data_IF_604719995163
#
_entry.id   IF_604719995163
#
_cell.length_a   1.000
_cell.length_b   1.000
_cell.length_c   1.000
_cell.angle_alpha   90.00
_cell.angle_beta   90.00
_cell.angle_gamma   90.00
#
_symmetry.space_group_name_H-M   'P 1'
#
loop_
_entity.id
_entity.type
_entity.pdbx_description
1 polymer ?
#
# COMPACT_ATOMS: atom_id res chain seq x y z
N UNK A 1 -247.43 -23.63 -30.04
CA UNK A 1 -246.76 -22.60 -30.21
C UNK A 1 -245.50 -23.15 -28.96
N UNK A 2 -244.66 -24.15 -29.10
CA UNK A 2 -243.26 -24.45 -28.43
C UNK A 2 -242.70 -25.55 -29.20
N UNK A 3 -242.68 -25.36 -30.26
CA UNK A 3 -241.94 -26.22 -30.95
C UNK A 3 -240.60 -26.01 -31.74
N UNK A 4 -240.65 -24.65 -31.71
CA UNK A 4 -239.75 -23.52 -32.33
C UNK A 4 -238.26 -23.47 -31.64
N UNK A 5 -238.38 -23.62 -30.29
CA UNK A 5 -237.20 -23.18 -28.98
C UNK A 5 -236.24 -24.02 -29.24
N UNK A 6 -236.82 -25.26 -29.30
CA UNK A 6 -235.80 -26.37 -29.04
C UNK A 6 -234.86 -26.44 -30.52
N UNK A 7 -235.08 -26.19 -31.40
CA UNK A 7 -234.12 -26.03 -32.67
C UNK A 7 -232.94 -25.30 -32.32
N UNK A 8 -233.46 -24.38 -31.93
CA UNK A 8 -231.97 -23.46 -31.96
C UNK A 8 -231.00 -23.38 -30.91
N UNK A 9 -231.22 -24.19 -29.70
CA UNK A 9 -230.31 -24.54 -28.81
C UNK A 9 -229.95 -25.95 -29.24
N UNK A 10 -229.99 -26.60 -30.07
CA UNK A 10 -229.76 -27.70 -30.76
C UNK A 10 -228.13 -27.57 -31.96
N UNK A 11 -228.64 -25.89 -32.35
CA UNK A 11 -227.49 -25.49 -32.98
C UNK A 11 -226.13 -24.96 -32.40
N UNK A 12 -226.50 -23.98 -31.52
CA UNK A 12 -225.63 -23.49 -30.84
C UNK A 12 -224.67 -25.03 -29.81
N UNK A 13 -224.98 -25.73 -29.55
CA UNK A 13 -224.41 -26.72 -29.27
C UNK A 13 -223.23 -27.47 -29.93
N UNK A 14 -223.98 -27.65 -31.25
CA UNK A 14 -223.21 -28.09 -32.27
C UNK A 14 -221.65 -27.10 -33.09
N UNK A 15 -222.31 -25.54 -32.66
CA UNK A 15 -220.82 -24.69 -32.81
C UNK A 15 -220.07 -24.67 -31.78
N UNK A 16 -220.28 -25.00 -30.48
CA UNK A 16 -219.85 -25.31 -29.12
C UNK A 16 -218.81 -26.29 -29.22
N UNK A 17 -219.50 -27.47 -29.78
CA UNK A 17 -218.41 -29.14 -30.14
C UNK A 17 -217.44 -28.71 -30.94
N UNK A 18 -217.73 -27.42 -32.59
CA UNK A 18 -216.84 -27.73 -33.09
C UNK A 18 -215.09 -26.96 -32.50
N UNK A 19 -216.00 -25.55 -31.95
CA UNK A 19 -214.63 -24.73 -31.56
C UNK A 19 -214.07 -25.26 -30.17
N UNK A 20 -214.42 -26.52 -29.75
CA UNK A 20 -213.55 -27.02 -28.72
C UNK A 20 -212.79 -28.13 -29.30
N UNK A 21 -213.16 -28.46 -30.97
CA UNK A 21 -212.28 -29.54 -31.69
C UNK A 21 -211.13 -28.57 -32.22
N UNK A 22 -211.56 -27.19 -32.86
CA UNK A 22 -210.08 -26.80 -33.18
C UNK A 22 -209.61 -26.86 -31.98
N UNK A 23 -209.43 -26.06 -30.87
CA UNK A 23 -208.68 -26.03 -30.17
C UNK A 23 -208.02 -26.90 -29.26
N UNK A 24 -208.25 -28.30 -29.28
CA UNK A 24 -207.86 -29.32 -28.55
C UNK A 24 -206.36 -29.28 -29.66
N UNK A 25 -206.97 -29.52 -31.08
CA UNK A 25 -205.92 -29.57 -32.46
C UNK A 25 -204.72 -28.50 -31.74
N UNK A 26 -204.85 -27.66 -32.19
CA UNK A 26 -204.05 -25.71 -31.61
C UNK A 26 -203.31 -26.81 -30.41
N UNK A 27 -204.09 -27.11 -29.49
CA UNK A 27 -203.24 -27.46 -28.22
C UNK A 27 -201.84 -28.53 -28.44
N UNK A 28 -202.45 -29.99 -29.14
CA UNK A 28 -202.17 -30.56 -29.62
C UNK A 28 -200.46 -30.16 -30.62
N UNK A 29 -200.96 -29.48 -31.48
CA UNK A 29 -199.67 -29.02 -32.30
C UNK A 29 -199.05 -28.08 -31.65
N UNK A 30 -199.39 -27.24 -30.86
CA UNK A 30 -197.96 -26.73 -29.59
C UNK A 30 -197.33 -27.25 -29.00
N UNK A 31 -198.13 -28.25 -28.29
CA UNK A 31 -197.40 -29.24 -27.40
C UNK A 31 -196.24 -29.78 -28.38
N UNK A 32 -196.16 -30.69 -29.62
CA UNK A 32 -195.38 -31.38 -30.01
C UNK A 32 -194.68 -30.38 -30.72
N UNK A 33 -194.99 -28.82 -31.24
CA UNK A 33 -193.65 -28.09 -31.44
C UNK A 33 -192.75 -27.48 -30.34
N UNK A 34 -193.68 -27.43 -29.16
CA UNK A 34 -192.96 -27.33 -27.83
C UNK A 34 -191.84 -28.70 -27.35
N UNK A 35 -191.91 -29.98 -27.54
CA UNK A 35 -191.42 -31.15 -27.45
C UNK A 35 -190.40 -31.44 -28.15
N UNK A 36 -190.55 -30.82 -29.69
CA UNK A 36 -189.53 -31.19 -30.77
C UNK A 36 -188.44 -29.81 -30.35
N UNK A 37 -188.37 -28.76 -29.87
CA UNK A 37 -187.71 -27.92 -29.70
C UNK A 37 -187.22 -28.38 -28.33
N UNK A 38 -187.38 -29.00 -27.42
CA UNK A 38 -186.77 -29.14 -25.95
C UNK A 38 -185.91 -30.04 -26.39
N UNK A 39 -186.32 -31.50 -27.53
CA UNK A 39 -185.19 -31.98 -27.78
C UNK A 39 -183.81 -31.52 -28.79
N UNK A 40 -184.41 -30.66 -29.51
CA UNK A 40 -183.30 -30.65 -30.75
C UNK A 40 -182.35 -29.65 -29.65
N UNK A 41 -182.76 -28.43 -28.56
CA UNK A 41 -182.36 -27.84 -27.69
C UNK A 41 -181.54 -28.79 -26.99
N UNK A 42 -181.88 -29.67 -25.99
CA UNK A 42 -181.34 -31.02 -25.51
C UNK A 42 -180.13 -31.91 -26.40
N UNK A 43 -180.38 -31.96 -27.60
CA UNK A 43 -179.20 -32.98 -28.41
C UNK A 43 -178.32 -31.59 -28.94
N UNK A 44 -178.70 -30.79 -29.12
CA UNK A 44 -177.40 -29.16 -29.23
C UNK A 44 -176.62 -29.31 -28.06
N UNK A 45 -177.66 -29.06 -26.84
CA UNK A 45 -176.46 -29.11 -25.72
C UNK A 45 -175.69 -30.09 -25.09
N UNK A 46 -176.43 -31.24 -25.32
CA UNK A 46 -175.41 -32.62 -25.37
C UNK A 46 -174.17 -32.98 -26.05
N UNK A 47 -174.38 -32.62 -27.74
CA UNK A 47 -173.42 -32.19 -28.49
C UNK A 47 -172.21 -31.48 -27.74
N UNK A 48 -172.71 -30.34 -27.95
CA UNK A 48 -172.04 -29.32 -27.41
C UNK A 48 -170.89 -29.38 -25.92
N UNK A 49 -171.73 -30.15 -25.45
CA UNK A 49 -171.33 -30.12 -23.59
C UNK A 49 -170.03 -31.48 -23.86
N UNK A 50 -170.48 -32.65 -24.91
CA UNK A 50 -169.86 -34.00 -24.87
C UNK A 50 -168.39 -33.74 -26.02
N UNK A 51 -168.47 -32.87 -26.72
CA UNK A 51 -167.16 -31.95 -27.76
C UNK A 51 -166.30 -30.98 -26.65
N UNK A 52 -167.21 -30.82 -25.95
CA UNK A 52 -165.89 -29.75 -25.24
C UNK A 52 -165.30 -30.42 -23.96
N UNK A 53 -166.02 -31.79 -23.75
CA UNK A 53 -165.12 -32.50 -22.33
C UNK A 53 -164.42 -33.04 -23.39
N UNK A 54 -164.34 -33.40 -24.37
CA UNK A 54 -163.53 -34.08 -25.15
C UNK A 54 -162.36 -33.26 -25.66
N UNK A 55 -162.63 -31.79 -25.65
CA UNK A 55 -161.44 -31.05 -26.01
C UNK A 55 -160.40 -31.13 -24.89
N UNK A 56 -161.39 -30.80 -23.73
CA UNK A 56 -160.45 -30.69 -22.27
C UNK A 56 -159.65 -31.71 -21.65
N UNK A 57 -159.94 -32.73 -21.67
CA UNK A 57 -159.63 -34.31 -21.77
C UNK A 57 -158.05 -34.53 -22.68
N UNK A 58 -158.77 -34.37 -23.90
CA UNK A 58 -157.59 -33.66 -25.23
C UNK A 58 -156.44 -32.77 -24.32
N UNK A 59 -156.74 -31.64 -23.73
CA UNK A 59 -155.41 -30.68 -23.16
C UNK A 59 -155.02 -31.04 -22.29
N UNK A 60 -155.68 -31.92 -21.17
CA UNK A 60 -155.54 -32.40 -20.27
C UNK A 60 -154.13 -34.09 -20.44
N UNK A 61 -154.23 -34.16 -21.69
CA UNK A 61 -153.26 -35.75 -22.17
C UNK A 61 -152.04 -34.49 -22.05
N UNK A 62 -152.55 -33.33 -23.18
CA UNK A 62 -151.02 -32.74 -23.78
C UNK A 62 -150.07 -31.99 -22.89
N UNK A 63 -151.10 -31.38 -21.58
CA UNK A 63 -150.49 -30.90 -20.15
C UNK A 63 -149.77 -32.31 -19.70
N UNK A 64 -150.13 -33.02 -19.34
CA UNK A 64 -149.83 -34.69 -19.01
C UNK A 64 -148.43 -34.85 -19.89
N UNK A 65 -148.73 -35.15 -21.16
CA UNK A 65 -147.20 -35.30 -21.88
C UNK A 65 -146.32 -34.10 -21.90
N UNK A 66 -146.75 -33.16 -22.30
CA UNK A 66 -145.64 -31.57 -22.10
C UNK A 66 -145.17 -32.19 -20.90
N UNK A 67 -145.71 -32.35 -19.85
CA UNK A 67 -145.13 -32.36 -18.58
C UNK A 67 -144.18 -33.47 -18.22
N UNK A 68 -144.67 -34.38 -18.81
CA UNK A 68 -143.91 -36.08 -18.83
C UNK A 68 -142.38 -35.86 -19.80
N UNK A 69 -142.29 -34.77 -20.79
CA UNK A 69 -141.17 -35.12 -21.95
C UNK A 69 -140.52 -33.89 -21.08
N UNK A 70 -140.67 -32.55 -20.15
CA UNK A 70 -139.92 -31.27 -20.00
C UNK A 70 -139.47 -32.20 -18.66
N UNK A 71 -139.80 -33.38 -17.67
CA UNK A 71 -139.74 -33.82 -16.94
C UNK A 71 -138.15 -35.23 -17.14
N UNK A 72 -139.05 -35.62 -17.94
CA UNK A 72 -137.86 -36.60 -19.29
C UNK A 72 -136.79 -35.70 -19.48
N UNK A 73 -136.49 -35.10 -20.30
CA UNK A 73 -135.46 -33.87 -20.76
C UNK A 73 -134.74 -33.41 -19.66
N UNK A 74 -135.43 -32.92 -18.78
CA UNK A 74 -134.38 -32.07 -17.37
C UNK A 74 -134.23 -33.58 -16.58
N UNK A 75 -134.11 -34.93 -16.47
CA UNK A 75 -134.27 -36.06 -15.60
C UNK A 75 -132.76 -36.07 -17.20
N UNK A 76 -132.57 -36.35 -18.12
CA UNK A 76 -131.88 -36.07 -19.20
C UNK A 76 -130.40 -35.18 -18.79
N UNK A 77 -131.06 -34.46 -18.76
CA UNK A 77 -130.31 -32.88 -18.64
C UNK A 77 -129.39 -33.38 -17.10
N UNK A 78 -130.06 -33.47 -16.45
CA UNK A 78 -128.71 -33.96 -14.76
C UNK A 78 -128.35 -34.75 -15.29
N UNK A 79 -128.72 -35.75 -15.31
CA UNK A 79 -128.04 -36.97 -15.41
C UNK A 79 -126.57 -36.63 -16.91
N UNK A 80 -126.54 -36.29 -18.12
CA UNK A 80 -125.89 -35.86 -18.37
C UNK A 80 -124.51 -34.58 -18.21
N UNK A 81 -125.37 -33.72 -17.09
CA UNK A 81 -124.69 -33.03 -16.33
C UNK A 81 -123.75 -33.48 -15.04
N UNK A 82 -124.77 -34.63 -14.33
CA UNK A 82 -123.71 -35.51 -13.61
C UNK A 82 -122.68 -36.37 -14.39
N UNK A 83 -123.02 -36.96 -14.99
CA UNK A 83 -121.69 -38.13 -15.94
C UNK A 83 -120.98 -36.89 -16.26
N UNK A 84 -121.02 -35.75 -16.81
CA UNK A 84 -119.96 -34.80 -17.24
C UNK A 84 -119.32 -33.91 -16.70
N UNK A 85 -119.91 -33.11 -14.86
CA UNK A 85 -119.21 -33.09 -14.29
C UNK A 85 -117.98 -34.32 -13.36
N UNK A 86 -118.55 -35.10 -13.00
CA UNK A 86 -117.57 -36.42 -12.70
C UNK A 86 -116.41 -37.06 -13.31
N UNK A 87 -116.95 -36.61 -14.73
CA UNK A 87 -115.73 -36.61 -15.56
C UNK A 87 -114.81 -36.15 -15.36
N UNK A 88 -115.17 -34.93 -15.33
CA UNK A 88 -114.27 -33.37 -15.09
C UNK A 88 -113.38 -33.62 -13.67
N UNK A 89 -114.17 -33.94 -12.75
CA UNK A 89 -113.63 -34.16 -11.64
C UNK A 89 -112.87 -35.46 -11.50
N UNK A 90 -113.29 -36.76 -12.16
CA UNK A 90 -112.03 -37.47 -12.11
C UNK A 90 -110.54 -36.93 -12.87
N UNK A 91 -110.51 -36.30 -14.03
CA UNK A 91 -109.87 -35.63 -14.67
C UNK A 91 -108.86 -34.20 -14.14
N UNK A 92 -109.67 -33.55 -13.43
CA UNK A 92 -109.04 -32.70 -12.14
C UNK A 92 -108.05 -33.91 -10.82
N UNK A 93 -108.75 -34.50 -10.01
CA UNK A 93 -108.18 -35.51 -9.40
C UNK A 93 -106.98 -36.21 -10.23
N UNK A 94 -107.16 -37.29 -11.06
CA UNK A 94 -105.92 -37.83 -11.90
C UNK A 94 -104.53 -36.55 -12.18
N UNK A 95 -104.78 -35.14 -12.71
CA UNK A 95 -104.05 -34.11 -12.86
C UNK A 95 -103.31 -33.96 -11.54
N UNK A 96 -104.50 -33.86 -10.16
CA UNK A 96 -103.24 -33.17 -9.44
C UNK A 96 -103.01 -34.59 -8.59
N UNK A 97 -103.52 -35.94 -8.77
CA UNK A 97 -102.38 -36.91 -8.45
C UNK A 97 -101.14 -37.15 -9.01
N UNK A 98 -100.94 -36.73 -10.43
CA UNK A 98 -99.95 -36.69 -11.34
C UNK A 98 -99.45 -35.57 -10.52
N UNK A 99 -99.24 -34.64 -10.28
CA UNK A 99 -98.56 -33.38 -9.86
C UNK A 99 -98.54 -33.87 -8.76
N UNK A 100 -98.88 -34.31 -7.41
CA UNK A 100 -98.65 -34.65 -6.40
C UNK A 100 -97.45 -35.82 -6.75
N UNK A 101 -97.26 -36.85 -7.51
CA UNK A 101 -96.46 -37.44 -7.88
C UNK A 101 -94.87 -36.99 -8.67
N UNK A 102 -95.43 -35.93 -9.30
CA UNK A 102 -93.79 -35.60 -9.72
C UNK A 102 -93.41 -34.35 -8.97
N UNK A 103 -94.03 -33.46 -8.12
CA UNK A 103 -93.50 -32.90 -7.17
C UNK A 103 -93.03 -33.68 -6.02
N UNK A 104 -93.00 -34.92 -5.43
CA UNK A 104 -92.32 -35.50 -4.50
C UNK A 104 -91.14 -35.73 -4.86
N UNK A 105 -91.53 -36.79 -6.44
CA UNK A 105 -90.17 -36.88 -7.44
C UNK A 105 -89.36 -35.73 -7.20
N UNK A 106 -89.21 -34.59 -7.67
CA UNK A 106 -88.33 -33.42 -7.72
C UNK A 106 -87.86 -33.10 -6.69
N UNK A 107 -88.96 -33.48 -5.14
CA UNK A 107 -88.42 -32.90 -3.78
C UNK A 107 -87.81 -34.03 -3.55
N UNK A 108 -87.80 -34.80 -3.88
CA UNK A 108 -86.28 -36.36 -3.55
C UNK A 108 -85.15 -35.89 -4.72
N UNK A 109 -85.50 -35.77 -5.27
CA UNK A 109 -83.93 -35.42 -6.27
C UNK A 109 -82.92 -33.83 -5.88
N UNK A 110 -83.98 -33.33 -5.63
CA UNK A 110 -83.13 -31.70 -5.07
C UNK A 110 -82.86 -32.30 -3.77
N UNK A 111 -83.40 -33.00 -2.79
CA UNK A 111 -82.94 -33.13 -1.46
C UNK A 111 -81.50 -34.31 -1.73
N UNK A 112 -81.61 -35.22 -2.46
CA UNK A 112 -80.44 -35.90 -3.30
C UNK A 112 -79.46 -34.65 -3.64
N UNK A 113 -79.58 -33.79 -4.58
CA UNK A 113 -78.66 -33.47 -5.03
C UNK A 113 -78.09 -32.46 -4.03
N UNK A 114 -79.04 -32.00 -3.35
CA UNK A 114 -78.31 -31.00 -2.08
C UNK A 114 -77.58 -31.60 -1.72
N UNK A 115 -78.02 -32.98 -0.99
CA UNK A 115 -77.01 -34.15 0.35
C UNK A 115 -75.66 -34.13 -0.58
N UNK A 116 -75.79 -34.53 -1.90
CA UNK A 116 -74.95 -35.06 -2.97
C UNK A 116 -73.71 -34.05 -2.72
N UNK A 117 -73.93 -32.76 -2.85
CA UNK A 117 -73.64 -31.66 -2.83
C UNK A 117 -72.83 -31.37 -1.23
N UNK A 118 -73.73 -31.02 -0.90
CA UNK A 118 -73.04 -31.05 0.49
C UNK A 118 -71.92 -32.00 1.16
N UNK A 119 -72.26 -33.80 0.98
CA UNK A 119 -71.29 -34.24 0.69
C UNK A 119 -69.90 -34.20 0.30
N UNK A 120 -69.96 -33.97 -1.09
CA UNK A 120 -68.90 -33.31 -1.86
C UNK A 120 -67.97 -32.51 -1.30
N UNK A 121 -68.70 -30.96 -0.89
CA UNK A 121 -67.95 -29.82 -0.41
C UNK A 121 -67.34 -30.35 0.74
N UNK A 122 -68.47 -31.39 1.82
CA UNK A 122 -67.61 -31.45 2.92
C UNK A 122 -66.40 -32.73 3.04
N UNK A 123 -66.43 -33.29 1.55
CA UNK A 123 -65.67 -34.37 1.86
C UNK A 123 -63.98 -33.30 1.30
N UNK A 124 -64.13 -32.29 0.32
CA UNK A 124 -63.02 -31.84 -0.76
C UNK A 124 -62.45 -30.59 0.27
N UNK A 125 -63.24 -29.80 1.58
CA UNK A 125 -63.12 -28.78 2.48
C UNK A 125 -61.45 -29.08 2.88
N UNK A 126 -61.47 -29.84 3.75
CA UNK A 126 -60.37 -30.43 4.14
C UNK A 126 -59.08 -30.11 3.26
N UNK A 127 -59.22 -30.88 2.34
CA UNK A 127 -58.36 -30.77 1.17
C UNK A 127 -58.28 -29.71 0.48
N UNK A 128 -58.98 -28.43 0.37
CA UNK A 128 -59.30 -27.23 -0.22
C UNK A 128 -58.41 -26.04 0.54
N UNK A 129 -58.83 -26.66 1.69
CA UNK A 129 -58.45 -25.74 2.95
C UNK A 129 -56.46 -25.63 3.53
N UNK A 130 -56.12 -27.47 3.05
CA UNK A 130 -54.90 -27.52 2.91
C UNK A 130 -54.25 -27.27 1.85
N UNK A 131 -55.17 -27.15 0.58
CA UNK A 131 -54.41 -26.86 -0.32
C UNK A 131 -54.13 -25.05 -0.82
N UNK A 132 -54.79 -24.57 0.13
CA UNK A 132 -54.66 -22.90 -0.14
C UNK A 132 -53.42 -22.71 1.16
N UNK A 133 -53.64 -23.23 2.44
CA UNK A 133 -52.62 -22.93 3.00
C UNK A 133 -51.08 -23.47 2.50
N UNK A 134 -50.71 -24.69 1.54
CA UNK A 134 -49.33 -24.84 1.13
C UNK A 134 -49.34 -23.58 0.00
N UNK A 135 -50.76 -23.09 -0.50
CA UNK A 135 -50.73 -22.11 -1.47
C UNK A 135 -49.79 -20.45 -1.19
N UNK A 136 -50.62 -20.31 -0.03
CA UNK A 136 -49.83 -19.40 0.78
C UNK A 136 -48.86 -19.40 1.20
N UNK A 137 -48.05 -20.83 1.56
CA UNK A 137 -47.10 -20.74 2.12
C UNK A 137 -46.12 -20.54 0.96
N UNK A 138 -46.26 -21.32 0.07
CA UNK A 138 -45.85 -21.52 -1.37
C UNK A 138 -45.22 -20.09 -1.87
N UNK A 139 -46.44 -19.00 -1.79
CA UNK A 139 -46.45 -17.61 -2.33
C UNK A 139 -45.17 -16.80 -1.67
N UNK A 140 -45.40 -17.29 -0.23
CA UNK A 140 -44.37 -16.16 1.02
C UNK A 140 -42.85 -16.84 0.64
N UNK A 141 -42.67 -18.21 0.32
CA UNK A 141 -41.71 -18.95 0.02
C UNK A 141 -41.08 -18.38 -1.29
N UNK A 142 -41.76 -17.93 -2.30
CA UNK A 142 -41.02 -17.27 -3.73
C UNK A 142 -40.74 -15.92 -3.06
N UNK A 143 -41.15 -14.98 -2.25
CA UNK A 143 -40.97 -14.05 -2.32
C UNK A 143 -39.72 -13.52 -1.31
N UNK A 144 -39.71 -14.48 0.04
CA UNK A 144 -38.21 -15.09 0.64
C UNK A 144 -37.37 -15.07 -0.35
N UNK A 145 -37.28 -16.43 -1.33
CA UNK A 145 -36.29 -16.52 -2.38
C UNK A 145 -36.15 -15.46 -3.01
N UNK A 146 -36.80 -14.96 -3.66
CA UNK A 146 -36.45 -13.38 -4.65
C UNK A 146 -35.36 -12.42 -3.90
N UNK A 147 -36.55 -11.93 -2.31
CA UNK A 147 -35.21 -11.18 -1.49
C UNK A 147 -33.89 -11.76 -1.67
N UNK A 148 -33.89 -13.14 -0.85
CA UNK A 148 -32.59 -13.56 -0.49
C UNK A 148 -31.90 -13.37 -1.89
N UNK A 149 -32.84 -13.78 -3.28
CA UNK A 149 -31.53 -13.66 -4.25
C UNK A 149 -31.04 -12.47 -4.75
N UNK A 150 -31.56 -11.60 -4.22
CA UNK A 150 -31.82 -9.60 -4.45
C UNK A 150 -30.71 -9.33 -3.45
N UNK A 151 -30.64 -10.06 -2.28
CA UNK A 151 -29.44 -9.58 -1.42
C UNK A 151 -28.27 -10.31 -2.14
N UNK A 152 -28.39 -11.58 -2.00
CA UNK A 152 -27.09 -12.59 -2.75
C UNK A 152 -26.34 -11.80 -3.95
N UNK A 153 -27.04 -11.05 -4.75
CA UNK A 153 -26.72 -10.24 -5.51
C UNK A 153 -26.10 -9.40 -5.80
N UNK A 154 -26.43 -8.27 -4.36
CA UNK A 154 -25.99 -7.17 -3.58
C UNK A 154 -24.71 -7.47 -2.53
N UNK A 155 -24.65 -8.59 -1.98
CA UNK A 155 -23.38 -8.58 -0.96
C UNK A 155 -22.27 -9.41 -2.01
N UNK A 156 -22.65 -10.28 -3.23
CA UNK A 156 -21.85 -10.58 -4.25
C UNK A 156 -21.13 -9.64 -4.95
N UNK A 157 -21.66 -8.54 -5.50
CA UNK A 157 -21.08 -7.34 -6.09
C UNK A 157 -20.57 -6.36 -5.61
N UNK A 158 -21.01 -6.60 -4.13
CA UNK A 158 -19.71 -5.81 -2.67
C UNK A 158 -18.91 -6.30 -2.79
N UNK A 159 -18.86 -7.90 -2.92
CA UNK A 159 -17.39 -8.43 -2.45
C UNK A 159 -16.41 -8.03 -3.85
N UNK A 160 -17.10 -8.64 -4.90
CA UNK A 160 -16.44 -7.68 -6.19
C UNK A 160 -16.02 -6.54 -6.07
N UNK A 161 -16.38 -5.72 -5.74
CA UNK A 161 -16.14 -4.08 -5.46
C UNK A 161 -14.89 -4.03 -4.35
N UNK A 162 -14.61 -5.05 -3.34
CA UNK A 162 -14.00 -5.14 -2.07
C UNK A 162 -12.54 -5.55 -2.92
N UNK A 163 -12.85 -6.84 -3.67
CA UNK A 163 -12.14 -8.01 -4.26
C UNK A 163 -11.27 -6.55 -5.34
N UNK A 164 -11.52 -5.92 -6.15
CA UNK A 164 -11.45 -4.81 -7.29
C UNK A 164 -10.01 -3.93 -6.51
N UNK A 165 -10.75 -3.37 -5.58
CA UNK A 165 -9.86 -2.35 -4.67
C UNK A 165 -8.67 -2.81 -3.79
N UNK A 166 -9.04 -4.48 -3.61
CA UNK A 166 -7.72 -4.81 -2.75
C UNK A 166 -6.77 -5.01 -3.76
N UNK A 167 -7.00 -5.76 -5.21
CA UNK A 167 -6.43 -5.67 -5.95
C UNK A 167 -5.58 -4.43 -6.47
N UNK A 168 -5.87 -3.51 -6.32
CA UNK A 168 -5.47 -2.20 -6.60
C UNK A 168 -4.59 -1.40 -5.66
N UNK A 169 -5.08 -1.85 -4.51
CA UNK A 169 -3.75 -1.71 -3.25
C UNK A 169 -2.82 -2.66 -3.49
N UNK A 170 -3.30 -3.72 -3.48
CA UNK A 170 -1.77 -4.66 -3.55
C UNK A 170 -1.19 -4.53 -4.97
N UNK A 171 -1.37 -3.46 -5.85
CA UNK A 171 -0.25 -3.36 -7.00
C UNK A 171 0.29 -2.00 -6.39
N UNK A 172 -0.71 -1.34 -6.06
CA UNK A 172 0.00 -0.15 -5.82
C UNK A 172 1.56 -0.33 -4.75
N UNK A 173 1.11 -0.97 -3.63
CA UNK A 173 2.18 -1.46 -2.85
C UNK A 173 3.06 -1.99 -3.18
N UNK A 174 3.00 -3.20 -4.34
CA UNK A 174 3.88 -3.79 -4.55
C UNK A 174 5.60 -2.78 -5.59
N UNK A 175 4.34 -2.29 -6.29
CA UNK A 175 4.89 -0.68 -7.00
C UNK A 175 5.70 -0.14 -6.01
N UNK A 176 5.37 0.33 -4.82
CA UNK A 176 5.64 1.29 -3.96
C UNK A 176 7.05 0.56 -3.12
N UNK A 177 7.00 -0.77 -3.00
CA UNK A 177 7.80 -1.61 -2.44
C UNK A 177 9.59 -1.46 -3.65
N UNK A 178 8.65 -2.08 -4.70
CA UNK A 178 9.49 -1.79 -5.98
C UNK A 178 10.31 -0.60 -5.82
N UNK A 179 10.19 0.23 -5.53
CA UNK A 179 10.85 1.90 -6.09
C UNK A 179 11.92 1.86 -4.80
N UNK A 180 11.39 1.62 -3.16
CA UNK A 180 11.87 1.52 -2.36
C UNK A 180 13.34 0.66 -2.76
N UNK A 181 12.69 -0.44 -2.98
CA UNK A 181 13.59 -1.09 -3.14
C UNK A 181 14.80 -1.00 -4.26
N UNK A 182 14.51 0.01 -5.40
CA UNK A 182 15.97 0.39 -6.41
C UNK A 182 16.16 1.67 -5.36
N UNK A 183 15.58 2.38 -4.70
CA UNK A 183 16.12 3.86 -4.00
C UNK A 183 17.12 2.70 -3.02
N UNK A 184 16.94 1.86 -2.14
CA UNK A 184 17.69 1.67 -0.84
C UNK A 184 18.87 0.72 -1.88
N UNK A 185 19.10 0.02 -3.25
CA UNK A 185 19.97 -0.40 -3.69
C UNK A 185 20.98 1.01 -4.41
N UNK A 186 20.58 1.43 -4.98
CA UNK A 186 21.05 2.72 -5.89
C UNK A 186 22.15 3.61 -4.34
N UNK A 187 21.32 3.57 -3.17
CA UNK A 187 21.82 4.44 -1.67
C UNK A 187 22.98 3.15 -1.48
N UNK A 188 22.79 2.44 -1.54
CA UNK A 188 23.78 1.23 -1.40
C UNK A 188 25.33 1.14 -1.94
N UNK A 189 24.76 1.42 -3.23
CA UNK A 189 25.99 1.33 -4.33
C UNK A 189 26.52 2.43 -3.99
N UNK A 190 25.80 3.63 -4.11
CA UNK A 190 26.83 5.18 -3.36
C UNK A 190 27.58 4.63 -2.48
N UNK A 191 26.82 4.05 -1.19
CA UNK A 191 27.30 4.38 0.07
C UNK A 191 28.99 3.40 -0.05
N UNK A 192 29.34 1.77 -0.83
CA UNK A 192 30.05 1.51 -0.77
C UNK A 192 31.08 2.17 -1.85
N UNK A 193 30.42 3.22 -2.88
CA UNK A 193 31.54 3.60 -3.52
C UNK A 193 32.39 4.89 -2.86
N UNK A 194 31.39 5.49 -2.09
CA UNK A 194 32.29 6.24 -1.31
C UNK A 194 33.24 5.88 0.06
N UNK A 195 32.63 4.35 0.54
CA UNK A 195 33.62 3.47 1.49
C UNK A 195 34.52 3.30 0.61
N UNK A 196 34.91 3.03 -0.94
CA UNK A 196 36.10 2.41 -1.36
C UNK A 196 36.73 4.02 -1.79
N UNK A 197 36.34 5.01 -1.99
CA UNK A 197 37.07 6.34 -2.20
C UNK A 197 37.62 6.70 -0.42
N UNK A 198 36.70 6.38 0.05
CA UNK A 198 37.32 6.75 1.62
C UNK A 198 38.78 5.80 1.65
N UNK A 199 38.51 4.28 1.72
CA UNK A 199 39.74 3.50 2.27
C UNK A 199 40.63 4.13 0.76
N UNK A 200 40.61 4.13 -0.30
CA UNK A 200 41.99 4.75 -0.98
C UNK A 200 42.51 6.14 -0.83
N UNK A 201 41.95 7.03 0.03
CA UNK A 201 42.32 8.14 -0.10
C UNK A 201 43.24 8.20 1.94
N UNK A 202 42.76 7.07 2.60
CA UNK A 202 43.79 6.62 3.78
C UNK A 202 44.71 5.67 3.34
N UNK A 203 44.47 4.89 2.25
CA UNK A 203 45.55 4.40 2.11
C UNK A 203 47.02 5.47 1.35
N UNK A 204 46.64 6.41 0.36
CA UNK A 204 47.22 7.26 -0.16
C UNK A 204 47.53 8.01 0.70
N UNK A 205 47.16 7.97 1.79
CA UNK A 205 47.68 9.13 3.22
C UNK A 205 48.39 8.76 3.71
N UNK A 206 48.10 7.68 3.91
CA UNK A 206 49.35 6.26 4.58
C UNK A 206 50.78 6.27 3.99
N UNK A 207 50.76 5.74 3.05
CA UNK A 207 52.08 5.76 2.28
C UNK A 207 52.30 7.08 2.04
N UNK A 208 51.48 8.20 2.21
CA UNK A 208 52.52 9.80 2.10
C UNK A 208 53.28 10.22 3.02
N UNK A 209 52.11 9.66 4.42
CA UNK A 209 52.86 10.23 5.71
C UNK A 209 53.94 8.78 5.48
N UNK A 210 54.52 6.85 5.79
CA UNK A 210 55.59 6.74 5.78
C UNK A 210 56.54 7.39 5.02
N UNK A 211 56.19 7.62 3.96
CA UNK A 211 57.33 8.23 3.05
C UNK A 211 57.86 9.78 3.40
N UNK A 212 57.10 10.48 4.18
CA UNK A 212 57.32 11.88 4.74
C UNK A 212 58.19 11.75 6.10
N UNK A 213 57.59 10.39 7.20
CA UNK A 213 58.35 9.92 7.82
C UNK A 213 59.88 9.51 7.83
N UNK A 214 59.86 8.38 6.87
CA UNK A 214 60.99 7.77 6.23
C UNK A 214 62.25 8.99 5.71
N UNK A 215 61.57 9.74 4.81
CA UNK A 215 62.64 11.22 4.76
C UNK A 215 63.61 11.68 5.35
N UNK A 216 61.98 12.15 6.23
CA UNK A 216 62.44 13.17 7.80
C UNK A 216 62.70 12.18 8.50
N UNK A 217 63.26 11.20 8.98
CA UNK A 217 64.07 10.19 9.49
C UNK A 217 65.63 10.18 8.91
N UNK A 218 65.59 9.88 7.40
CA UNK A 218 66.74 10.00 6.79
C UNK A 218 67.52 11.05 7.21
N UNK A 219 67.14 12.31 6.68
CA UNK A 219 67.82 13.78 6.66
C UNK A 219 67.89 14.02 8.38
N UNK A 220 67.16 13.65 9.55
CA UNK A 220 67.73 13.92 10.31
C UNK A 220 68.46 13.18 10.95
N UNK A 221 68.97 11.59 10.39
CA UNK A 221 70.26 11.05 10.58
C UNK A 221 71.71 11.55 10.26
N UNK A 222 70.98 11.77 8.79
CA UNK A 222 72.23 12.69 8.15
C UNK A 222 73.10 13.77 8.34
N UNK A 223 72.06 14.99 9.12
CA UNK A 223 72.47 15.93 10.06
C UNK A 223 72.86 15.66 11.17
N UNK A 224 72.41 14.44 12.06
CA UNK A 224 73.37 14.30 13.21
C UNK A 224 74.46 13.46 13.51
N UNK A 225 74.64 13.72 12.01
CA UNK A 225 75.53 12.84 11.75
C UNK A 225 76.97 13.58 11.13
N UNK A 226 76.57 14.88 10.53
CA UNK A 226 77.10 15.84 10.44
C UNK A 226 77.61 16.83 11.54
N UNK A 227 76.82 17.06 11.86
CA UNK A 227 76.83 17.51 13.36
C UNK A 227 77.56 16.77 14.29
N UNK A 228 77.47 15.39 13.98
CA UNK A 228 78.62 15.00 15.04
C UNK A 228 80.13 14.79 14.60
N UNK A 229 80.37 14.74 13.32
CA UNK A 229 81.57 15.05 12.79
C UNK A 229 81.84 16.94 12.93
N UNK A 230 81.23 17.65 12.49
CA UNK A 230 81.84 19.16 12.85
C UNK A 230 82.07 19.29 14.67
N UNK A 231 81.51 18.44 15.76
CA UNK A 231 82.10 18.37 17.12
C UNK A 231 82.80 17.90 17.23
N UNK A 232 83.52 16.72 16.44
CA UNK A 232 84.85 15.54 16.35
C UNK A 232 85.82 16.74 16.33
N UNK A 233 85.89 17.82 14.84
CA UNK A 233 86.82 18.37 14.19
C UNK A 233 87.05 19.69 15.32
N UNK A 234 86.25 19.98 15.76
CA UNK A 234 86.01 21.16 16.37
C UNK A 234 86.77 21.13 17.56
N UNK A 235 86.20 19.75 18.47
CA UNK A 235 86.86 19.30 19.67
C UNK A 235 88.65 19.15 19.57
N UNK A 236 88.87 18.06 18.33
CA UNK A 236 90.77 18.06 18.00
C UNK A 236 90.65 19.54 17.69
N UNK A 237 90.46 20.48 17.57
CA UNK A 237 90.48 21.93 17.30
C UNK A 237 91.03 22.52 18.08
N UNK A 238 90.26 22.10 19.13
CA UNK A 238 90.26 22.57 20.76
C UNK A 238 91.56 21.85 21.80
N UNK A 239 91.67 20.43 21.60
CA UNK A 239 92.52 19.67 22.17
C UNK A 239 94.09 20.39 21.38
N UNK A 240 94.13 20.55 20.24
CA UNK A 240 95.62 21.47 19.28
C UNK A 240 95.56 22.59 20.20
N UNK A 241 94.66 23.53 20.11
CA UNK A 241 95.11 25.04 20.63
C UNK A 241 95.30 25.02 22.20
N UNK A 242 95.27 23.78 22.60
CA UNK A 242 95.68 24.03 23.87
C UNK A 242 97.37 23.82 24.17
N UNK A 243 98.26 23.16 23.02
CA UNK A 243 99.47 22.76 22.57
C UNK A 243 100.22 23.95 22.22
N UNK A 244 99.16 24.83 21.36
CA UNK A 244 99.88 26.09 21.08
C UNK A 244 100.35 27.16 21.78
N UNK A 245 101.09 27.66 21.35
CA UNK A 245 102.00 29.20 22.48
C UNK A 245 101.01 30.35 22.10
N UNK A 246 101.40 31.10 23.20
CA UNK A 246 100.58 32.40 23.43
C UNK A 246 100.18 33.18 22.20
N UNK A 247 101.83 33.18 21.44
CA UNK A 247 101.72 33.88 20.03
C UNK A 247 101.06 33.56 19.33
N UNK A 248 101.11 32.20 18.95
CA UNK A 248 100.29 31.35 18.09
C UNK A 248 98.89 31.75 18.35
N UNK A 249 98.32 31.75 19.56
CA UNK A 249 96.80 32.01 19.86
C UNK A 249 96.18 33.26 19.54
N UNK A 250 97.28 34.31 19.67
CA UNK A 250 96.75 35.64 19.91
C UNK A 250 97.24 36.37 18.16
N UNK A 251 97.87 35.72 17.20
CA UNK A 251 97.79 36.08 15.78
C UNK A 251 98.16 34.71 15.01
N UNK A 252 97.33 33.59 15.08
CA UNK A 252 96.87 32.16 14.07
C UNK A 252 97.18 32.17 12.46
N UNK A 253 97.21 33.51 12.17
CA UNK A 253 97.32 33.89 10.65
C UNK A 253 98.79 34.63 10.39
N UNK A 254 99.54 33.09 9.78
CA UNK A 254 101.10 34.12 9.61
C UNK A 254 101.09 34.60 8.17
N UNK A 255 101.78 35.68 7.84
CA UNK A 255 102.15 36.15 6.37
C UNK A 255 102.56 34.85 5.78
N UNK A 256 102.31 35.03 4.20
CA UNK A 256 102.93 33.79 3.30
C UNK A 256 104.49 33.96 3.47
N UNK A 257 105.49 33.01 3.95
CA UNK A 257 106.83 32.55 3.73
C UNK A 257 107.21 32.62 2.27
N UNK A 258 106.23 32.50 1.34
CA UNK A 258 106.71 33.21 -0.22
C UNK A 258 107.23 33.93 -0.38
N UNK A 259 108.30 34.17 -1.27
CA UNK A 259 108.65 35.65 -2.16
C UNK A 259 107.51 36.24 -2.86
N UNK A 260 107.53 37.68 -3.10
CA UNK A 260 106.70 38.48 -4.04
C UNK A 260 106.28 38.05 -5.52
N UNK A 261 107.75 37.18 -5.87
CA UNK A 261 107.87 36.69 -6.87
C UNK A 261 106.43 35.61 -7.01
N UNK A 262 107.22 34.50 -6.10
CA UNK A 262 106.70 33.12 -6.00
C UNK A 262 105.04 33.45 -5.87
N UNK A 263 104.81 34.37 -5.02
CA UNK A 263 103.41 34.50 -4.85
C UNK A 263 102.46 35.02 -5.58
N UNK A 264 103.09 35.54 -6.89
CA UNK A 264 102.60 36.24 -7.95
C UNK A 264 102.59 34.53 -9.23
N UNK A 265 103.48 33.77 -9.01
CA UNK A 265 103.58 32.42 -10.04
C UNK A 265 102.85 31.81 -9.59
N UNK A 266 102.23 31.72 -8.29
CA UNK A 266 101.40 31.04 -7.81
C UNK A 266 100.03 31.43 -8.50
N UNK A 267 99.68 32.98 -8.29
CA UNK A 267 98.35 33.56 -8.57
C UNK A 267 98.18 33.36 -10.35
N UNK A 268 99.31 33.82 -11.16
CA UNK A 268 99.17 33.47 -12.23
C UNK A 268 98.84 31.80 -12.51
N UNK A 269 99.44 30.70 -11.79
CA UNK A 269 99.24 28.98 -12.35
C UNK A 269 97.79 29.14 -11.76
N UNK A 270 97.32 29.26 -11.01
CA UNK A 270 95.56 29.45 -10.23
C UNK A 270 94.90 29.92 -11.86
N UNK A 271 95.12 31.03 -11.98
CA UNK A 271 94.11 31.59 -12.55
C UNK A 271 94.53 31.11 -14.43
N UNK A 272 95.92 30.29 -14.62
CA UNK A 272 95.81 29.60 -16.18
C UNK A 272 95.74 28.25 -16.01
N UNK A 273 94.91 27.58 -14.99
CA UNK A 273 94.43 26.30 -14.57
C UNK A 273 92.92 26.41 -15.61
N UNK A 274 93.07 25.59 -16.97
CA UNK A 274 92.26 25.17 -17.53
C UNK A 274 90.88 24.22 -17.42
N UNK A 275 91.20 23.57 -16.56
CA UNK A 275 90.45 22.47 -15.93
C UNK A 275 88.83 22.99 -14.80
N UNK A 276 87.82 23.26 -15.34
CA UNK A 276 86.86 23.40 -14.53
C UNK A 276 87.13 22.67 -13.06
N UNK A 277 86.90 21.64 -13.03
CA UNK A 277 86.93 20.85 -11.88
C UNK A 277 87.60 21.07 -11.02
N UNK A 278 89.11 20.97 -11.03
CA UNK A 278 90.27 21.07 -10.59
C UNK A 278 90.02 22.80 -9.97
N UNK A 279 89.74 23.95 -10.85
CA UNK A 279 89.62 25.19 -10.47
C UNK A 279 88.51 25.07 -9.26
N UNK A 280 87.34 24.55 -9.43
CA UNK A 280 86.13 24.90 -8.38
C UNK A 280 86.48 23.55 -6.81
N UNK A 281 87.53 23.01 -7.84
CA UNK A 281 88.38 22.05 -5.97
C UNK A 281 89.04 23.13 -5.43
N UNK A 282 89.79 24.09 -6.02
CA UNK A 282 90.80 24.56 -5.09
C UNK A 282 89.95 25.81 -4.62
N UNK A 283 89.02 26.83 -5.12
CA UNK A 283 88.24 27.54 -4.75
C UNK A 283 87.50 27.22 -3.46
N UNK A 284 86.93 25.59 -3.18
CA UNK A 284 86.30 24.87 -2.27
C UNK A 284 87.49 24.90 -0.75
N UNK A 285 89.00 24.53 -1.08
CA UNK A 285 89.85 24.58 -0.58
C UNK A 285 90.87 25.85 -0.26
N UNK A 286 90.41 26.69 -0.86
CA UNK A 286 91.05 27.88 -0.40
C UNK A 286 90.49 28.51 1.31
N UNK A 287 89.52 28.48 1.55
CA UNK A 287 89.46 29.03 3.48
C UNK A 287 90.89 27.95 4.02
N UNK A 288 91.27 26.33 3.46
CA UNK A 288 92.16 25.48 4.43
C UNK A 288 93.49 25.90 3.67
N UNK A 289 93.80 27.52 3.09
CA UNK A 289 95.22 27.83 3.10
C UNK A 289 95.84 28.05 4.38
N UNK A 290 95.24 28.94 5.22
CA UNK A 290 95.53 29.65 6.36
C UNK A 290 95.94 27.96 7.27
N UNK A 291 95.30 27.38 7.20
CA UNK A 291 95.77 25.79 8.39
C UNK A 291 96.54 25.60 7.87
N UNK A 292 96.99 25.18 6.54
CA UNK A 292 98.29 24.42 5.92
C UNK A 292 99.17 25.51 6.46
N UNK A 293 99.58 26.83 6.36
CA UNK A 293 100.45 28.27 6.35
C UNK A 293 100.57 27.83 8.12
N UNK A 294 99.51 27.68 8.88
CA UNK A 294 100.00 27.25 10.19
C UNK A 294 100.77 26.30 10.48
N UNK A 295 100.38 25.02 9.97
CA UNK A 295 100.55 24.04 10.31
C UNK A 295 102.60 23.18 9.53
N UNK A 296 102.44 23.89 8.70
CA UNK A 296 104.03 24.57 8.21
C UNK A 296 104.98 25.15 8.96
N UNK A 297 104.28 25.95 9.50
CA UNK A 297 105.02 26.59 10.68
C UNK A 297 105.01 26.41 12.26
N UNK A 298 104.01 25.25 12.26
CA UNK A 298 104.20 24.67 13.34
C UNK A 298 105.48 23.59 13.43
N UNK A 299 105.63 22.56 11.85
CA UNK A 299 106.38 22.08 11.28
C UNK A 299 108.06 22.72 11.32
N UNK A 300 108.11 23.63 10.86
CA UNK A 300 109.16 24.54 10.60
C UNK A 300 110.12 24.87 12.13
N UNK A 301 109.63 24.78 13.62
CA UNK A 301 109.58 25.12 14.99
C UNK A 301 109.83 24.03 15.47
N UNK A 302 109.47 22.65 14.99
CA UNK A 302 109.58 21.52 15.44
C UNK A 302 111.02 21.00 15.07
N UNK A 303 111.18 21.36 13.54
CA UNK A 303 112.53 21.00 13.48
C UNK A 303 113.70 21.78 13.75
N UNK A 304 112.98 23.23 13.93
CA UNK A 304 114.07 23.94 14.82
C UNK A 304 114.93 23.51 16.21
N UNK A 305 113.59 23.20 17.16
CA UNK A 305 113.59 22.68 18.42
C UNK A 305 114.46 21.56 18.05
N UNK A 306 113.94 20.31 17.11
CA UNK A 306 114.89 19.23 17.52
C UNK A 306 116.13 19.32 16.84
N UNK A 307 116.48 20.24 16.10
CA UNK A 307 118.16 20.96 15.73
C UNK A 307 118.52 21.02 16.96
N UNK A 308 117.82 21.76 17.90
CA UNK A 308 118.63 22.72 18.92
C UNK A 308 118.74 21.79 20.39
N UNK A 309 117.63 20.61 20.22
CA UNK A 309 117.94 19.86 21.17
C UNK A 309 118.99 18.73 21.04
N UNK A 310 119.39 18.57 19.46
CA UNK A 310 120.38 17.45 18.92
C UNK A 310 121.88 18.67 19.20
N UNK A 311 121.87 19.85 19.12
CA UNK A 311 123.44 20.87 19.78
C UNK A 311 123.43 20.62 21.26
N UNK A 312 122.36 20.73 21.70
CA UNK A 312 122.19 20.56 23.33
C UNK A 312 122.48 19.47 23.99
N UNK A 313 122.47 18.60 23.30
CA UNK A 313 122.81 17.10 23.91
C UNK A 313 124.13 16.94 23.32
N UNK A 314 124.64 17.47 22.23
CA UNK A 314 126.65 17.12 22.26
C UNK A 314 126.89 17.58 22.93
N UNK A 315 126.79 19.04 23.35
CA UNK A 315 126.91 20.27 24.30
C UNK A 315 127.15 19.83 25.94
N UNK A 316 125.77 18.84 25.75
CA UNK A 316 126.21 18.26 27.45
C UNK A 316 126.91 17.37 27.29
N UNK A 317 127.20 16.57 26.08
CA UNK A 317 127.69 15.41 26.53
C UNK A 317 129.14 15.57 26.07
N UNK A 318 129.80 16.74 25.67
CA UNK A 318 131.12 17.38 25.91
C UNK A 318 131.00 17.99 26.92
N UNK A 319 130.24 18.73 27.75
CA UNK A 319 130.43 19.38 28.84
C UNK A 319 130.58 18.36 30.40
N UNK A 320 129.97 16.77 30.24
CA UNK A 320 130.01 15.76 30.78
C UNK A 320 131.21 15.02 30.61
N UNK A 321 132.13 15.12 29.35
CA UNK A 321 133.25 14.41 29.05
C UNK A 321 134.17 15.71 29.91
N UNK A 322 134.46 16.89 29.87
CA UNK A 322 135.15 17.56 30.70
C UNK A 322 135.00 17.83 31.54
N UNK A 323 134.01 17.58 32.44
CA UNK A 323 133.61 17.15 33.83
C UNK A 323 134.54 15.94 34.56
N UNK A 324 134.16 14.93 33.59
CA UNK A 324 134.53 13.73 33.90
C UNK A 324 135.96 14.19 33.76
N UNK A 325 136.67 15.00 32.72
CA UNK A 325 138.15 14.77 32.53
C UNK A 325 139.13 15.77 34.07
N UNK A 326 137.85 16.71 34.22
CA UNK A 326 138.14 17.79 35.49
C UNK A 326 138.28 17.15 36.27
N UNK A 327 137.35 16.34 36.88
CA UNK A 327 137.55 15.38 38.08
C UNK A 327 138.45 14.11 37.81
N UNK A 328 138.68 13.34 36.96
CA UNK A 328 139.76 12.73 37.18
C UNK A 328 141.43 13.09 37.25
N UNK A 329 141.12 14.58 36.65
CA UNK A 329 142.06 15.27 37.36
C UNK A 329 142.51 15.62 38.67
N UNK A 330 141.47 15.74 38.97
CA UNK A 330 141.30 15.77 40.68
C UNK A 330 141.44 15.33 41.85
N UNK A 331 140.72 13.89 41.77
CA UNK A 331 140.99 12.61 41.90
C UNK A 331 141.73 11.94 41.59
N UNK A 332 142.86 11.32 42.38
CA UNK A 332 143.81 10.07 42.29
C UNK A 332 143.10 9.02 42.11
N UNK A 333 142.60 8.67 40.57
CA UNK A 333 141.78 7.36 40.20
C UNK A 333 143.09 6.35 39.39
N UNK A 334 142.74 5.20 40.02
CA UNK A 334 143.53 4.16 39.16
C UNK A 334 143.53 4.52 37.54
N UNK A 335 142.70 4.90 37.21
CA UNK A 335 142.54 5.30 35.37
C UNK A 335 143.06 6.23 35.24
N UNK A 336 143.63 7.29 36.26
CA UNK A 336 144.08 8.54 35.48
C UNK A 336 145.53 7.92 35.40
N UNK A 337 146.34 7.32 36.71
CA UNK A 337 147.52 7.11 36.50
C UNK A 337 147.97 5.91 35.50
N UNK A 338 147.29 5.42 34.46
CA UNK A 338 146.91 4.21 33.33
C UNK A 338 147.15 5.23 32.36
N UNK A 339 146.77 6.39 32.07
CA UNK A 339 146.75 7.43 31.08
C UNK A 339 147.55 8.77 31.27
N UNK A 340 148.28 9.33 30.42
CA UNK A 340 148.95 10.89 30.55
C UNK A 340 148.54 11.73 31.08
N UNK A 341 149.04 11.55 32.57
CA UNK A 341 148.76 12.65 33.27
C UNK A 341 149.75 13.77 33.94
N UNK A 342 149.69 14.65 34.42
CA UNK A 342 150.60 15.63 35.11
C UNK A 342 151.13 15.25 36.48
N UNK A 343 150.78 14.25 37.06
CA UNK A 343 150.92 13.81 38.22
C UNK A 343 151.94 12.83 38.39
N UNK A 344 152.31 12.24 37.40
CA UNK A 344 153.24 11.52 36.98
C UNK A 344 154.18 11.51 36.27
N UNK A 345 155.48 12.25 36.49
CA UNK A 345 156.50 12.67 35.61
C UNK A 345 157.72 11.36 36.05
N UNK A 346 157.36 10.66 34.45
CA UNK A 346 158.52 9.72 34.37
C UNK A 346 159.73 10.27 32.96
N UNK A 347 160.99 10.52 32.98
CA UNK A 347 161.95 11.12 32.79
C UNK A 347 161.71 12.41 31.79
N UNK A 348 161.52 13.00 32.80
CA UNK A 348 161.76 14.67 32.66
C UNK A 348 160.80 15.48 31.24
N UNK A 349 160.05 14.58 31.06
CA UNK A 349 158.89 15.07 29.96
C UNK A 349 157.55 15.61 30.46
N UNK A 350 157.36 17.03 30.77
CA UNK A 350 155.81 17.30 31.15
C UNK A 350 154.98 16.92 29.86
N UNK A 351 154.15 16.05 29.78
CA UNK A 351 153.06 15.98 28.74
C UNK A 351 152.00 16.61 29.39
N UNK A 352 151.90 17.99 29.33
CA UNK A 352 150.92 18.92 29.24
C UNK A 352 150.62 18.84 27.87
N UNK A 353 149.68 18.29 27.33
CA UNK A 353 148.89 18.33 25.73
C UNK A 353 148.30 19.77 26.81
N UNK A 354 148.73 21.05 26.94
CA UNK A 354 147.76 21.93 26.51
C UNK A 354 146.79 21.94 25.49
N UNK A 355 145.14 22.15 25.84
CA UNK A 355 144.35 22.65 24.56
C UNK A 355 144.65 23.85 23.88
N UNK A 356 144.97 23.59 22.55
CA UNK A 356 145.46 24.63 21.29
C UNK A 356 144.08 25.29 21.71
N UNK A 357 142.47 25.25 22.62
CA UNK A 357 141.69 26.31 22.60
C UNK A 357 142.02 27.20 23.47
N UNK A 358 143.21 27.10 24.56
CA UNK A 358 143.64 28.45 25.48
C UNK A 358 144.11 29.46 25.11
N UNK A 359 144.79 28.84 24.12
CA UNK A 359 145.75 30.48 23.43
C UNK A 359 144.79 31.10 22.57
N UNK A 360 143.22 30.71 22.36
CA UNK A 360 143.02 31.96 21.38
C UNK A 360 141.63 32.50 22.13
N UNK A 361 142.15 33.81 22.43
CA UNK A 361 141.36 35.12 23.00
C UNK A 361 139.85 35.65 22.05
N UNK A 362 139.53 34.70 21.11
CA UNK A 362 138.64 35.08 20.53
C UNK A 362 136.92 34.92 21.48
N UNK A 363 137.07 36.34 21.66
CA UNK A 363 135.31 36.17 21.89
C UNK A 363 134.39 35.69 21.38
N UNK A 364 133.45 34.42 22.06
CA UNK A 364 132.18 34.22 21.66
C UNK A 364 131.29 35.34 21.30
N UNK A 365 131.04 35.45 19.88
CA UNK A 365 130.21 36.50 19.45
C UNK A 365 128.84 35.89 20.54
N UNK A 366 128.45 37.56 21.19
CA UNK A 366 127.22 36.98 21.56
C UNK A 366 125.93 37.22 20.76
N UNK A 367 125.14 36.42 20.22
CA UNK A 367 124.23 36.54 19.38
C UNK A 367 123.19 37.43 19.95
N UNK A 368 123.88 38.63 19.77
CA UNK A 368 123.08 39.86 20.48
C UNK A 368 121.57 39.74 19.14
N UNK A 369 120.45 39.49 19.93
CA UNK A 369 119.26 39.95 19.60
C UNK A 369 119.07 40.88 18.64
N UNK A 370 119.17 41.54 17.64
CA UNK A 370 118.73 42.32 16.75
C UNK A 370 117.30 42.69 16.48
N UNK A 371 116.59 43.16 18.06
CA UNK A 371 115.00 43.26 17.61
C UNK A 371 115.51 44.75 16.95
N UNK A 372 115.06 44.70 15.67
CA UNK A 372 114.64 45.76 14.84
C UNK A 372 112.42 46.35 15.37
N UNK A 373 113.13 46.59 16.76
CA UNK A 373 111.80 47.32 16.39
C UNK A 373 111.32 48.68 15.44
N UNK A 374 110.12 48.94 14.78
CA UNK A 374 109.28 49.95 14.59
C UNK A 374 110.14 50.65 13.19
N UNK A 375 109.26 50.56 12.34
CA UNK A 375 109.15 51.74 11.35
C UNK A 375 107.25 52.01 11.52
N UNK A 376 106.72 52.84 12.65
CA UNK A 376 105.81 53.86 12.60
C UNK A 376 105.95 54.58 11.17
N UNK A 377 105.13 53.90 10.32
CA UNK A 377 104.49 55.50 9.28
C UNK A 377 102.78 55.96 10.16
N UNK A 378 103.08 57.10 10.18
CA UNK A 378 102.07 57.76 10.35
C UNK A 378 102.07 58.48 8.55
N UNK A 379 100.72 58.08 8.52
CA UNK A 379 100.11 59.33 8.26
C UNK A 379 98.49 59.96 7.67
N UNK A 380 97.36 60.25 7.91
CA UNK A 380 96.63 60.68 6.49
C UNK A 380 95.01 59.55 6.99
N UNK A 381 94.52 60.43 7.87
CA UNK A 381 93.03 60.71 7.63
C UNK A 381 92.81 61.76 6.56
N UNK A 382 92.35 61.19 5.28
CA UNK A 382 90.76 61.94 4.58
C UNK A 382 89.41 60.95 4.61
N UNK A 383 88.72 61.69 4.87
CA UNK A 383 86.91 61.63 4.62
C UNK A 383 86.59 61.60 3.32
N UNK A 384 85.90 60.63 2.65
CA UNK A 384 85.28 61.02 1.54
C UNK A 384 84.24 60.05 1.47
N UNK A 385 83.00 60.42 1.85
CA UNK A 385 81.77 60.51 1.22
C UNK A 385 81.30 59.16 0.06
N UNK A 386 80.97 58.34 -0.05
CA UNK A 386 79.77 57.08 -0.45
C UNK A 386 78.96 56.02 -0.04
#
# INVERSE_FOLDING_TARGET
MMSMRNHLHNLDLLVEIQNQQLDRMKKSFDQELSMMKREYDAEKTHMVTSHKQQIDELKDIYVAFDKYFLQKETIARNEYGNVRDEMKNRAIENKHALRMVLEKKVNILWAEFTTCKANYLKATEERRAFYEELKSRNEQAEKDIEYQMIHLNNVSSRIVTEKSRLAKVQEEYKEKNRLLCEERDRLRAHFLNLKRQINQLHDRQFVKLTNLANISSSVRKAVAEMVRQANIIIGLGEQCRCLETEEEKVLPFYTSCLTQEEEKELSEAYNNEEDLDIKALLKRYEPLEIFWRRFSKAQLDSLVLLRERKSLEKENCTLRSLISQYLENMSISDKVMSQPNSLLIINGVHNLTVDPALKDGKKRPVATIKLEGAHMYSDGVTSSVK
#
